data_IF_443311320049
#
_entry.id   IF_443311320049
#
_cell.length_a   1.000
_cell.length_b   1.000
_cell.length_c   1.000
_cell.angle_alpha   90.00
_cell.angle_beta   90.00
_cell.angle_gamma   90.00
#
_symmetry.space_group_name_H-M   'P 1'
#
loop_
_entity.id
_entity.type
_entity.pdbx_description
1 polymer ?
#
# COMPACT_ATOMS: atom_id res chain seq x y z
N UNK A 1 75.80 32.99 8.66
CA UNK A 1 74.67 33.26 9.34
C UNK A 1 73.51 32.75 8.23
N UNK A 2 73.34 31.44 8.29
CA UNK A 2 71.93 30.38 7.72
C UNK A 2 70.92 31.45 7.85
N UNK A 3 69.63 31.75 7.18
CA UNK A 3 68.71 32.21 7.19
C UNK A 3 67.54 31.09 7.27
N UNK A 4 66.99 30.38 7.94
CA UNK A 4 66.58 29.10 7.39
C UNK A 4 65.13 29.75 6.61
N UNK A 5 65.02 29.72 5.57
CA UNK A 5 63.89 29.45 4.45
C UNK A 5 63.03 29.26 4.71
N UNK A 6 62.65 28.14 5.56
CA UNK A 6 61.96 27.19 6.10
C UNK A 6 60.72 27.40 7.28
N UNK A 7 61.03 28.82 7.97
CA UNK A 7 60.06 29.46 9.22
C UNK A 7 59.14 30.26 8.41
N UNK A 8 59.93 31.28 7.00
CA UNK A 8 58.59 31.92 6.59
C UNK A 8 57.63 31.11 5.76
N UNK A 9 57.79 30.20 5.43
CA UNK A 9 56.63 29.33 4.38
C UNK A 9 55.94 28.74 5.47
N UNK A 10 56.01 28.30 6.44
CA UNK A 10 55.01 28.47 7.59
C UNK A 10 54.13 29.05 8.38
N UNK A 11 54.83 30.32 8.31
CA UNK A 11 54.05 31.85 8.66
C UNK A 11 53.17 31.98 7.49
N UNK A 12 53.22 32.02 5.90
CA UNK A 12 52.86 32.41 5.48
C UNK A 12 51.39 31.73 5.59
N UNK A 13 52.26 30.25 5.30
CA UNK A 13 50.91 28.80 4.49
C UNK A 13 49.70 29.58 6.11
N UNK A 14 49.77 30.09 6.83
CA UNK A 14 49.33 29.84 8.61
C UNK A 14 48.23 30.70 8.26
N UNK A 15 48.80 32.58 7.68
CA UNK A 15 48.27 33.50 7.36
C UNK A 15 46.98 33.57 6.47
N UNK A 16 47.42 32.27 5.21
CA UNK A 16 46.13 32.22 4.64
C UNK A 16 45.11 30.76 5.09
N UNK A 17 45.59 30.06 5.58
CA UNK A 17 44.86 29.55 6.12
C UNK A 17 43.33 29.97 7.23
N UNK A 18 44.15 30.78 7.92
CA UNK A 18 43.20 32.05 8.67
C UNK A 18 42.52 32.78 8.28
N UNK A 19 42.79 32.88 6.84
CA UNK A 19 42.03 33.94 6.08
C UNK A 19 40.83 33.34 5.56
N UNK A 20 41.24 31.73 4.52
CA UNK A 20 40.33 31.23 4.40
C UNK A 20 39.08 30.83 5.55
N UNK A 21 39.71 30.58 7.07
CA UNK A 21 38.33 29.84 7.67
C UNK A 21 37.46 31.62 8.13
N UNK A 22 38.34 32.82 8.21
CA UNK A 22 37.41 33.80 8.46
C UNK A 22 36.12 33.83 7.15
N UNK A 23 37.06 34.00 6.19
CA UNK A 23 36.28 33.99 5.13
C UNK A 23 34.43 33.47 4.83
N UNK A 24 35.27 32.03 4.96
CA UNK A 24 33.95 30.69 5.27
C UNK A 24 32.60 31.32 6.49
N UNK A 25 33.41 31.87 7.41
CA UNK A 25 32.82 31.99 8.32
C UNK A 25 31.69 33.58 8.30
N UNK A 26 32.29 33.88 7.52
CA UNK A 26 31.25 35.37 7.05
C UNK A 26 30.12 34.81 6.46
N UNK A 27 30.55 33.82 5.15
CA UNK A 27 29.46 33.64 4.27
C UNK A 27 28.20 32.58 4.82
N UNK A 28 28.76 32.15 5.73
CA UNK A 28 28.42 31.02 7.05
C UNK A 28 26.94 31.70 7.70
N UNK A 29 27.25 33.01 7.82
CA UNK A 29 26.39 34.10 8.57
C UNK A 29 25.32 34.69 7.81
N UNK A 30 25.41 35.03 6.51
CA UNK A 30 24.69 35.40 5.73
C UNK A 30 23.98 34.62 5.21
N UNK A 31 23.80 32.94 5.53
CA UNK A 31 22.80 32.74 5.15
C UNK A 31 21.54 32.33 6.13
N UNK A 32 21.40 33.34 6.82
CA UNK A 32 20.45 33.17 8.22
C UNK A 32 19.46 34.20 8.23
N UNK A 33 19.54 34.89 7.16
CA UNK A 33 18.89 35.68 6.56
C UNK A 33 17.25 35.25 5.89
N UNK A 34 16.60 34.24 6.41
CA UNK A 34 15.39 33.69 5.63
C UNK A 34 14.83 34.59 5.68
N UNK A 35 14.21 35.44 5.06
CA UNK A 35 12.84 35.73 5.10
C UNK A 35 11.53 35.19 5.10
N UNK A 36 11.44 35.14 5.97
CA UNK A 36 10.25 34.31 6.58
C UNK A 36 8.73 35.52 5.72
N UNK A 37 8.79 35.24 4.44
CA UNK A 37 7.89 35.61 3.75
C UNK A 37 6.56 34.20 4.39
N UNK A 38 5.87 35.00 4.94
CA UNK A 38 4.57 34.50 5.09
C UNK A 38 3.74 34.37 3.60
N UNK A 39 4.10 33.86 2.69
CA UNK A 39 3.00 34.02 1.85
C UNK A 39 1.84 33.05 2.23
N UNK A 40 0.70 34.05 2.69
CA UNK A 40 -0.21 33.53 3.18
C UNK A 40 -0.90 33.20 1.25
N UNK A 41 -0.81 32.11 1.22
CA UNK A 41 -1.55 31.48 0.19
C UNK A 41 -2.87 30.79 0.37
N UNK A 42 -3.77 32.04 0.34
CA UNK A 42 -4.94 31.67 0.08
C UNK A 42 -5.59 31.35 -1.51
N UNK A 43 -4.89 29.83 -1.46
CA UNK A 43 -5.27 29.07 -2.68
C UNK A 43 -6.69 29.72 -2.90
N UNK A 44 -7.27 30.18 -3.75
CA UNK A 44 -8.72 30.46 -3.94
C UNK A 44 -8.85 28.70 -4.42
N UNK A 45 -9.58 27.98 -3.83
CA UNK A 45 -10.13 26.84 -4.86
C UNK A 45 -10.99 26.93 -5.83
N UNK A 46 -9.88 26.65 -6.80
CA UNK A 46 -10.79 26.56 -8.16
C UNK A 46 -11.26 25.43 -8.15
N UNK A 47 -12.75 25.69 -8.45
CA UNK A 47 -13.77 24.43 -8.37
C UNK A 47 -13.39 23.94 -9.84
N UNK A 48 -12.17 24.18 -10.45
CA UNK A 48 -12.15 23.17 -12.03
C UNK A 48 -11.85 21.96 -11.65
N UNK A 49 -12.59 21.27 -13.18
CA UNK A 49 -12.97 19.95 -13.36
C UNK A 49 -11.52 19.04 -13.30
N UNK A 50 -9.92 19.91 -12.70
CA UNK A 50 -9.09 19.45 -12.62
C UNK A 50 -8.45 19.23 -10.96
N UNK A 51 -9.51 19.58 -10.53
CA UNK A 51 -8.92 19.24 -8.68
C UNK A 51 -8.28 18.45 -8.47
N UNK A 52 -7.32 18.27 -7.32
CA UNK A 52 -6.59 17.71 -6.90
C UNK A 52 -7.18 16.76 -5.96
N UNK A 53 -7.50 15.42 -5.64
CA UNK A 53 -8.02 15.24 -4.49
C UNK A 53 -7.05 13.44 -3.86
N UNK A 54 -6.94 13.34 -2.47
CA UNK A 54 -6.46 12.11 -2.40
C UNK A 54 -7.04 10.93 -1.98
N UNK A 55 -6.42 9.96 -2.37
CA UNK A 55 -6.76 8.68 -2.79
C UNK A 55 -6.06 7.96 -1.95
N UNK A 56 -6.50 7.29 -0.81
CA UNK A 56 -6.05 6.23 0.68
C UNK A 56 -6.62 4.86 0.52
N UNK A 57 -5.17 4.17 0.06
CA UNK A 57 -5.38 2.66 -0.59
C UNK A 57 -4.83 1.75 0.34
N UNK A 58 -5.58 0.89 1.19
CA UNK A 58 -5.72 -0.07 2.06
C UNK A 58 -5.38 -1.16 1.30
N UNK A 59 -3.78 -2.28 1.94
CA UNK A 59 -3.60 -3.62 1.09
C UNK A 59 -2.74 -4.01 2.45
N UNK A 60 -3.51 -5.04 3.02
CA UNK A 60 -3.38 -6.08 4.15
C UNK A 60 -1.95 -5.22 5.14
N UNK A 61 -2.97 -4.36 5.60
CA UNK A 61 -2.82 -3.51 6.94
C UNK A 61 -1.94 -2.03 6.23
N UNK A 62 -1.44 -2.10 4.95
CA UNK A 62 -1.05 -1.34 4.68
C UNK A 62 -1.94 -0.06 4.25
N UNK A 63 -1.13 1.19 4.50
CA UNK A 63 -1.82 2.27 4.21
C UNK A 63 -1.13 3.28 3.40
N UNK A 64 -1.44 3.93 2.18
CA UNK A 64 -1.38 4.17 1.37
C UNK A 64 -1.83 5.92 0.47
N UNK A 65 -1.62 7.00 1.02
CA UNK A 65 -2.04 8.01 0.82
C UNK A 65 -1.60 8.87 -0.45
N UNK A 66 -2.21 8.55 -1.72
CA UNK A 66 -1.57 9.39 -3.10
C UNK A 66 -2.30 10.21 -3.69
N UNK A 67 -1.77 11.65 -4.35
CA UNK A 67 -2.63 12.52 -5.16
C UNK A 67 -2.59 12.32 -6.21
N UNK A 68 -3.96 13.00 -6.75
CA UNK A 68 -4.18 12.07 -7.86
C UNK A 68 -5.37 13.35 -8.46
N UNK A 69 -5.23 13.91 -9.67
CA UNK A 69 -6.43 14.37 -10.72
C UNK A 69 -7.10 13.61 -11.65
N UNK A 70 -8.38 13.69 -11.71
CA UNK A 70 -8.96 12.55 -12.54
C UNK A 70 -8.69 11.27 -12.66
N UNK A 71 -8.75 10.35 -12.09
CA UNK A 71 -8.52 9.19 -12.33
C UNK A 71 -8.95 8.03 -12.99
N UNK A 72 -9.15 6.73 -12.79
CA UNK A 72 -9.75 5.73 -12.44
C UNK A 72 -8.99 4.99 -11.21
N UNK A 73 -9.72 3.63 -10.86
CA UNK A 73 -9.22 3.32 -8.79
C UNK A 73 -7.86 2.36 -10.27
N UNK A 74 -7.87 2.34 -11.36
CA UNK A 74 -6.66 1.34 -12.11
C UNK A 74 -5.82 1.69 -12.47
N UNK A 75 -5.85 3.17 -12.57
CA UNK A 75 -4.94 4.37 -13.26
C UNK A 75 -3.56 4.76 -11.88
N UNK A 76 -4.42 4.44 -10.43
CA UNK A 76 -4.00 5.18 -9.17
C UNK A 76 -3.32 4.00 -8.78
N UNK A 77 -3.33 2.42 -9.01
CA UNK A 77 -2.88 1.66 -8.60
C UNK A 77 -1.91 1.19 -9.18
N UNK A 78 -1.98 1.71 -10.82
CA UNK A 78 -0.94 1.50 -11.54
C UNK A 78 0.28 2.90 -11.37
N UNK A 79 -0.14 4.16 -10.85
CA UNK A 79 0.92 4.93 -10.18
C UNK A 79 1.53 4.64 -9.31
N UNK A 80 0.33 3.79 -8.35
CA UNK A 80 1.27 2.86 -7.04
C UNK A 80 1.93 1.76 -7.07
N UNK A 81 2.28 1.34 -8.29
CA UNK A 81 3.06 0.06 -8.35
C UNK A 81 2.71 -0.71 -7.49
N UNK A 82 1.46 -0.92 -7.59
CA UNK A 82 0.90 -2.26 -7.18
C UNK A 82 -0.39 -2.96 -7.94
N UNK A 83 0.50 -4.23 -8.22
CA UNK A 83 0.11 -5.42 -8.34
C UNK A 83 -1.00 -6.17 -8.10
N UNK A 84 -1.89 -6.21 -8.78
CA UNK A 84 -3.46 -7.30 -8.59
C UNK A 84 -2.63 -8.59 -8.75
N UNK A 85 -3.20 -9.28 -8.25
CA UNK A 85 -3.45 -11.13 -8.90
C UNK A 85 -4.91 -11.39 -9.47
N UNK A 86 -5.44 -12.03 -10.04
CA UNK A 86 -6.72 -12.70 -11.11
C UNK A 86 -7.53 -12.68 -10.10
N UNK A 87 -7.18 -13.06 -8.49
CA UNK A 87 -8.16 -13.64 -7.93
C UNK A 87 -8.30 -12.18 -6.94
N UNK A 88 -7.81 -11.13 -6.67
CA UNK A 88 -7.67 -9.91 -5.51
C UNK A 88 -8.92 -9.79 -6.18
N UNK A 89 -9.68 -8.88 -5.19
CA UNK A 89 -10.85 -7.97 -4.69
C UNK A 89 -10.83 -6.53 -4.65
N UNK A 90 -10.50 -5.45 -5.41
CA UNK A 90 -10.64 -4.38 -5.22
C UNK A 90 -12.06 -3.57 -5.14
N UNK A 91 -12.34 -2.52 -4.31
CA UNK A 91 -13.44 -2.11 -3.39
C UNK A 91 -12.97 -0.63 -3.67
N UNK A 92 -13.25 0.31 -4.19
CA UNK A 92 -14.51 0.36 -5.34
C UNK A 92 -14.04 -0.68 -6.69
N UNK A 93 -14.57 -0.57 -7.71
CA UNK A 93 -14.07 -1.52 -9.03
C UNK A 93 -13.16 -0.51 -9.26
N UNK A 94 -11.72 -1.28 -10.40
CA UNK A 94 -10.74 -0.71 -11.11
C UNK A 94 -11.19 0.33 -12.43
N UNK A 95 -12.73 -0.05 -12.72
CA UNK A 95 -13.22 1.27 -13.84
C UNK A 95 -13.96 2.91 -12.58
N UNK A 96 -13.80 2.55 -11.95
CA UNK A 96 -14.57 3.23 -10.91
C UNK A 96 -13.73 4.54 -11.03
N UNK A 97 -14.25 6.00 -11.74
CA UNK A 97 -13.50 7.27 -11.87
C UNK A 97 -13.48 7.97 -10.15
N UNK A 98 -12.43 8.39 -10.17
CA UNK A 98 -11.88 9.00 -9.29
C UNK A 98 -12.58 10.89 -9.11
N UNK A 99 -13.50 11.09 -8.25
CA UNK A 99 -14.09 12.73 -8.78
C UNK A 99 -13.96 13.22 -7.55
N UNK A 100 -13.74 12.22 -6.27
CA UNK A 100 -13.29 13.44 -5.10
C UNK A 100 -12.33 12.25 -3.98
N UNK A 101 -12.11 12.81 -2.78
CA UNK A 101 -11.49 12.40 -1.76
C UNK A 101 -11.87 10.69 -1.83
N UNK A 102 -11.25 9.77 -1.87
CA UNK A 102 -11.38 7.91 -2.28
C UNK A 102 -10.89 7.33 -1.55
N UNK A 103 -11.27 5.98 -0.69
CA UNK A 103 -11.06 5.27 0.03
C UNK A 103 -10.90 3.86 -1.23
N UNK A 104 -9.86 3.06 -1.50
CA UNK A 104 -9.83 1.83 -2.13
C UNK A 104 -9.08 0.76 -1.30
N UNK A 105 -10.13 -0.05 -1.15
CA UNK A 105 -9.66 -1.41 -0.19
C UNK A 105 -9.46 -2.50 -1.30
N UNK A 106 -7.93 -3.16 -0.81
CA UNK A 106 -7.81 -4.16 -1.83
C UNK A 106 -7.66 -5.41 -1.33
N UNK A 107 -8.64 -6.40 -1.40
CA UNK A 107 -8.70 -7.45 -0.45
C UNK A 107 -7.93 -8.93 -1.18
N UNK A 108 -6.43 -8.54 -0.72
CA UNK A 108 -5.78 -10.00 -1.44
C UNK A 108 -6.41 -11.42 -1.07
N UNK A 109 -5.92 -12.15 -2.11
CA UNK A 109 -6.63 -13.87 -2.47
C UNK A 109 -5.77 -14.17 -1.27
N UNK A 110 -6.47 -15.19 -0.47
CA UNK A 110 -5.67 -16.15 0.53
C UNK A 110 -6.02 -17.48 0.31
N UNK A 111 -5.30 -18.49 0.45
CA UNK A 111 -5.79 -20.21 0.30
C UNK A 111 -6.83 -19.83 0.94
N UNK A 112 -7.48 -21.13 0.57
CA UNK A 112 -8.83 -21.39 1.08
C UNK A 112 -8.80 -22.99 1.40
N UNK A 113 -9.55 -23.96 1.99
CA UNK A 113 -9.86 -25.72 1.50
C UNK A 113 -11.14 -25.52 2.57
N UNK A 114 -11.82 -25.86 1.23
CA UNK A 114 -13.46 -26.41 1.15
C UNK A 114 -13.34 -28.16 1.39
N UNK A 115 -14.05 -28.31 1.99
CA UNK A 115 -14.61 -30.21 2.59
C UNK A 115 -16.24 -29.56 2.62
N UNK A 116 -16.35 -31.37 1.77
CA UNK A 116 -17.26 -31.79 1.71
C UNK A 116 -17.22 -33.01 1.57
N UNK A 117 -17.63 -33.52 2.77
CA UNK A 117 -17.85 -35.05 2.98
C UNK A 117 -16.03 -35.26 2.98
N UNK A 118 -15.71 -36.65 2.05
CA UNK A 118 -14.61 -36.68 1.90
C UNK A 118 -14.13 -35.99 1.06
N UNK A 119 -14.61 -35.26 0.00
CA UNK A 119 -13.86 -34.14 -1.22
C UNK A 119 -13.04 -33.23 -0.26
N UNK A 120 -12.13 -33.12 -0.68
CA UNK A 120 -11.33 -31.63 -0.33
C UNK A 120 -11.04 -30.83 -1.26
N UNK A 121 -11.05 -29.30 -1.65
CA UNK A 121 -10.90 -28.38 -2.71
C UNK A 121 -9.96 -27.54 -2.33
N UNK A 122 -9.34 -26.59 -2.98
CA UNK A 122 -8.47 -25.75 -2.67
C UNK A 122 -8.60 -24.98 -3.49
N UNK A 123 -8.46 -23.26 -3.27
CA UNK A 123 -8.91 -22.71 -4.06
C UNK A 123 -7.93 -21.44 -3.32
N UNK A 124 -7.64 -20.07 -4.03
CA UNK A 124 -7.00 -19.07 -3.87
C UNK A 124 -8.29 -18.09 -4.41
N UNK A 125 -8.81 -17.15 -2.73
CA UNK A 125 -9.97 -16.53 -2.70
C UNK A 125 -9.84 -15.07 -1.93
N UNK A 126 -10.33 -14.14 -2.48
CA UNK A 126 -10.81 -12.51 -1.32
C UNK A 126 -12.44 -12.98 -0.94
N UNK A 127 -12.49 -13.49 -1.45
CA UNK A 127 -14.41 -13.65 -0.38
C UNK A 127 -13.91 -13.75 1.09
N UNK A 128 -14.87 -13.36 1.57
CA UNK A 128 -15.39 -13.53 3.60
C UNK A 128 -16.27 -14.67 3.22
N UNK A 129 -17.11 -14.36 2.33
CA UNK A 129 -18.92 -15.65 2.48
C UNK A 129 -18.25 -16.79 2.16
N UNK A 130 -18.62 -17.47 3.20
CA UNK A 130 -18.30 -18.76 3.18
C UNK A 130 -19.05 -19.63 1.93
N UNK A 131 -20.19 -19.57 1.55
CA UNK A 131 -20.85 -20.23 0.79
C UNK A 131 -20.02 -19.92 -0.84
N UNK A 132 -19.52 -18.81 -1.07
CA UNK A 132 -19.14 -17.98 -2.16
C UNK A 132 -17.80 -18.89 -2.36
N UNK A 133 -16.99 -18.93 -1.29
CA UNK A 133 -15.54 -19.33 -1.12
C UNK A 133 -15.86 -20.90 -1.21
N UNK A 134 -16.99 -21.67 -1.41
CA UNK A 134 -17.17 -22.91 -1.50
C UNK A 134 -17.70 -23.06 -3.11
N UNK A 135 -18.76 -22.11 -3.62
CA UNK A 135 -18.94 -22.25 -5.53
C UNK A 135 -17.40 -21.89 -5.90
N UNK A 136 -16.43 -20.57 -5.56
CA UNK A 136 -15.18 -20.55 -5.75
C UNK A 136 -14.36 -21.92 -6.20
N UNK A 137 -14.33 -22.89 -4.70
CA UNK A 137 -13.63 -23.84 -5.02
C UNK A 137 -14.55 -24.99 -6.20
N UNK A 138 -15.65 -25.04 -6.61
CA UNK A 138 -15.91 -25.27 -8.00
C UNK A 138 -16.89 -26.31 -7.14
N UNK A 139 -17.35 -26.50 -5.90
CA UNK A 139 -18.87 -27.07 -4.88
C UNK A 139 -19.40 -26.62 -5.50
N UNK A 140 -20.80 -26.77 -5.69
CA UNK A 140 -22.14 -26.69 -5.76
C UNK A 140 -23.20 -26.74 -4.10
N UNK A 141 -23.45 -25.60 -3.67
CA UNK A 141 -23.90 -25.32 -2.14
C UNK A 141 -25.53 -25.15 -3.04
N UNK A 142 -26.08 -25.86 -2.19
CA UNK A 142 -27.77 -25.51 -2.36
C UNK A 142 -28.41 -25.47 -1.27
N UNK A 143 -29.76 -25.45 -1.66
CA UNK A 143 -30.69 -24.39 -0.35
C UNK A 143 -31.21 -25.43 1.04
N UNK A 144 -30.52 -24.54 1.83
CA UNK A 144 -30.42 -25.33 3.44
C UNK A 144 -29.25 -26.06 3.80
N UNK A 145 -27.98 -26.27 2.41
CA UNK A 145 -26.55 -26.38 2.97
C UNK A 145 -26.38 -25.26 4.31
N UNK A 146 -25.43 -25.34 4.66
CA UNK A 146 -24.68 -24.90 5.63
C UNK A 146 -23.10 -24.83 4.92
N UNK A 147 -22.71 -23.52 5.08
CA UNK A 147 -20.93 -23.63 4.84
C UNK A 147 -20.72 -23.23 6.32
N UNK A 148 -19.45 -23.65 7.11
CA UNK A 148 -19.08 -23.43 8.40
C UNK A 148 -17.61 -23.01 8.53
N UNK A 149 -16.64 -22.06 8.76
CA UNK A 149 -15.56 -21.79 8.88
C UNK A 149 -15.20 -23.56 10.00
N UNK A 150 -14.23 -24.29 9.39
CA UNK A 150 -13.90 -25.41 10.07
C UNK A 150 -12.34 -24.89 11.14
N UNK A 151 -11.98 -25.46 11.69
CA UNK A 151 -10.85 -25.90 12.58
C UNK A 151 -9.73 -26.53 11.90
N UNK A 152 -8.26 -25.49 11.37
CA UNK A 152 -7.31 -26.56 10.64
C UNK A 152 -6.75 -27.14 11.84
N UNK A 153 -6.86 -27.92 11.80
CA UNK A 153 -6.31 -29.19 12.68
C UNK A 153 -4.67 -29.89 12.50
N UNK A 154 -4.33 -29.79 11.10
CA UNK A 154 -3.14 -30.67 10.39
C UNK A 154 -2.69 -28.80 9.65
N UNK A 155 -1.81 -28.64 10.58
CA UNK A 155 -1.26 -27.37 9.73
C UNK A 155 -0.11 -27.57 9.14
N UNK A 156 0.04 -28.57 8.86
CA UNK A 156 1.25 -29.40 8.40
C UNK A 156 1.22 -29.90 6.74
N UNK A 157 -0.27 -30.13 6.68
CA UNK A 157 -0.87 -30.84 5.54
C UNK A 157 -1.47 -29.43 4.70
N UNK A 158 -1.90 -28.61 6.01
CA UNK A 158 -2.69 -27.41 5.10
C UNK A 158 -2.54 -26.30 4.87
N UNK A 159 -1.01 -25.93 5.48
CA UNK A 159 -0.37 -24.70 5.51
C UNK A 159 -1.56 -23.59 6.23
N UNK A 160 -1.00 -22.13 6.05
CA UNK A 160 -2.07 -21.31 6.66
C UNK A 160 -3.33 -20.80 6.04
N UNK A 161 -3.74 -21.79 5.44
CA UNK A 161 -4.97 -21.87 4.86
C UNK A 161 -6.40 -21.87 5.60
N UNK A 162 -7.38 -21.29 5.04
CA UNK A 162 -8.62 -21.06 5.82
C UNK A 162 -8.99 -22.24 5.59
N UNK A 163 -10.41 -23.46 6.74
CA UNK A 163 -10.35 -24.55 6.22
C UNK A 163 -12.15 -24.02 6.58
N UNK A 164 -12.89 -24.42 5.26
CA UNK A 164 -14.45 -24.47 5.44
C UNK A 164 -14.91 -25.89 5.01
N UNK A 165 -15.82 -26.30 5.83
CA UNK A 165 -16.53 -27.57 5.80
C UNK A 165 -18.42 -27.34 5.17
N UNK A 166 -18.91 -28.12 4.80
CA UNK A 166 -20.02 -27.90 3.86
C UNK A 166 -20.78 -28.93 4.83
N UNK A 167 -21.97 -28.56 5.26
CA UNK A 167 -23.08 -29.38 6.34
C UNK A 167 -24.25 -29.13 5.49
N UNK A 168 -24.00 -30.60 4.82
CA UNK A 168 -25.07 -31.40 4.07
C UNK A 168 -26.33 -31.05 4.71
N UNK A 169 -27.31 -30.66 4.14
CA UNK A 169 -29.25 -30.59 4.80
C UNK A 169 -29.22 -32.07 3.93
N UNK A 170 -28.98 -33.07 5.11
CA UNK A 170 -29.78 -34.60 4.75
C UNK A 170 -31.29 -34.68 4.22
N UNK A 171 -31.83 -33.61 3.43
CA UNK A 171 -33.81 -33.84 3.19
C UNK A 171 -33.23 -33.88 1.82
N UNK A 172 -32.56 -34.83 0.90
CA UNK A 172 -32.81 -34.94 -0.22
C UNK A 172 -33.45 -36.14 -0.08
N UNK A 173 -35.03 -36.42 -0.48
CA UNK A 173 -35.72 -37.42 -1.09
C UNK A 173 -35.02 -37.93 -2.39
N UNK A 174 -34.78 -38.42 -2.88
CA UNK A 174 -33.93 -38.98 -4.11
C UNK A 174 -35.72 -39.43 -4.56
N UNK A 175 -36.29 -38.53 -5.39
CA UNK A 175 -37.07 -39.05 -6.21
C UNK A 175 -37.20 -39.45 -7.25
#
# INVERSE_FOLDING_TARGET
MHFRFRDFCCAALLAVLGFFLTLSCLNGLMSLQGDVYAEDESSSVNLDDDAEHFVTIYDQGSIRTVKTVRATVAEVLERSDIVLAETDIVNPSLETEITSDYNINIYRARPAIVIDGALRRYVMTASFDPKQIAIEAGLTVYDGDEVKPGVNRNFLETGAASTYRIERNGGRQLT
#
